data_IF_489619444800
#
_entry.id   IF_489619444800
#
_cell.length_a   1.000
_cell.length_b   1.000
_cell.length_c   1.000
_cell.angle_alpha   90.00
_cell.angle_beta   90.00
_cell.angle_gamma   90.00
#
_symmetry.space_group_name_H-M   'P 1'
#
loop_
_entity.id
_entity.type
_entity.pdbx_description
1 polymer ?
#
# COMPACT_ATOMS: atom_id res chain seq x y z
N UNK A 1 13.10 -18.16 -62.88
CA UNK A 1 12.40 -17.55 -61.66
C UNK A 1 12.46 -17.97 -60.32
N UNK A 2 13.64 -17.64 -59.64
CA UNK A 2 13.81 -17.85 -58.37
C UNK A 2 13.02 -16.99 -57.30
N UNK A 3 11.98 -17.64 -56.93
CA UNK A 3 11.08 -17.27 -55.79
C UNK A 3 11.86 -17.30 -53.76
N UNK A 4 12.11 -15.90 -53.41
CA UNK A 4 12.36 -16.03 -52.34
C UNK A 4 11.81 -15.97 -51.54
N UNK A 5 11.77 -16.88 -50.48
CA UNK A 5 10.77 -16.66 -49.63
C UNK A 5 11.33 -16.12 -48.16
N UNK A 6 11.06 -15.24 -47.93
CA UNK A 6 11.39 -14.58 -46.71
C UNK A 6 10.47 -14.80 -45.63
N UNK A 7 11.01 -15.88 -44.99
CA UNK A 7 10.67 -16.39 -43.42
C UNK A 7 10.75 -15.12 -42.54
N UNK A 8 9.85 -13.92 -42.16
CA UNK A 8 9.85 -13.30 -41.31
C UNK A 8 9.54 -14.01 -39.37
N UNK A 9 10.35 -14.68 -39.26
CA UNK A 9 10.10 -15.10 -37.25
C UNK A 9 10.16 -13.95 -36.94
N UNK A 10 8.57 -13.96 -36.21
CA UNK A 10 8.08 -12.75 -34.62
C UNK A 10 9.05 -13.67 -33.92
N UNK A 11 9.88 -13.56 -33.60
CA UNK A 11 10.53 -13.54 -31.70
C UNK A 11 9.99 -13.08 -31.23
N UNK A 12 8.69 -13.79 -30.41
CA UNK A 12 7.71 -13.04 -29.59
C UNK A 12 8.96 -13.14 -28.22
N UNK A 13 9.31 -11.86 -27.83
CA UNK A 13 9.86 -11.63 -26.36
C UNK A 13 8.92 -12.09 -25.67
N UNK A 14 8.49 -12.91 -24.89
CA UNK A 14 7.85 -12.88 -23.47
C UNK A 14 8.88 -11.70 -22.68
N UNK A 15 7.79 -10.70 -22.46
CA UNK A 15 8.85 -10.15 -21.34
C UNK A 15 8.61 -10.65 -20.20
N UNK A 16 9.74 -10.84 -19.68
CA UNK A 16 9.77 -11.96 -18.29
C UNK A 16 10.04 -11.26 -17.40
N UNK A 17 9.01 -11.48 -15.98
CA UNK A 17 9.11 -10.75 -14.81
C UNK A 17 10.89 -10.53 -14.20
N UNK A 18 11.26 -8.89 -14.51
CA UNK A 18 12.46 -8.48 -14.07
C UNK A 18 12.79 -7.94 -12.60
N UNK A 19 13.54 -7.82 -12.27
CA UNK A 19 14.04 -6.77 -10.88
C UNK A 19 14.59 -5.54 -11.11
N UNK A 20 13.98 -4.95 -10.68
CA UNK A 20 15.07 -3.39 -10.73
C UNK A 20 15.43 -3.00 -9.56
N UNK A 21 16.55 -2.61 -8.95
CA UNK A 21 17.25 -2.22 -7.84
C UNK A 21 17.21 -0.29 -8.14
N UNK A 22 16.86 -0.08 -6.65
CA UNK A 22 17.06 1.38 -5.92
C UNK A 22 17.53 1.50 -5.00
N UNK A 23 18.87 2.53 -5.14
CA UNK A 23 19.62 2.50 -4.33
C UNK A 23 20.98 3.22 -4.26
N UNK A 24 21.09 3.74 -3.29
CA UNK A 24 22.55 4.62 -3.47
C UNK A 24 23.34 4.34 -4.71
N UNK A 25 24.27 3.02 -4.45
CA UNK A 25 24.71 2.57 -5.26
C UNK A 25 24.22 1.81 -6.49
N UNK A 26 22.87 1.87 -7.15
CA UNK A 26 22.39 0.80 -8.22
C UNK A 26 21.81 2.43 -9.23
N UNK A 27 21.70 2.06 -10.14
CA UNK A 27 21.43 2.93 -11.82
C UNK A 27 20.05 3.70 -10.99
N UNK A 28 19.07 3.07 -10.21
CA UNK A 28 18.14 4.23 -9.55
C UNK A 28 17.77 4.29 -8.05
N UNK A 29 18.39 6.04 -8.45
CA UNK A 29 18.75 6.27 -6.98
C UNK A 29 17.32 6.52 -6.07
N UNK A 30 16.54 6.82 -7.12
CA UNK A 30 14.80 7.26 -6.05
C UNK A 30 13.57 5.88 -6.23
N UNK A 31 12.80 5.79 -5.38
CA UNK A 31 11.39 5.30 -5.89
C UNK A 31 11.10 4.84 -7.25
N UNK A 32 11.10 6.61 -7.43
CA UNK A 32 10.60 7.08 -8.69
C UNK A 32 11.09 6.90 -9.88
N UNK A 33 12.47 6.71 -9.58
CA UNK A 33 13.02 6.21 -10.60
C UNK A 33 12.84 4.58 -11.40
N UNK A 34 13.15 4.13 -10.04
CA UNK A 34 12.77 2.80 -9.76
C UNK A 34 11.04 2.13 -10.89
N UNK A 35 9.96 3.11 -10.33
CA UNK A 35 9.13 2.56 -10.83
C UNK A 35 8.78 3.53 -12.23
N UNK A 36 9.63 4.35 -12.91
CA UNK A 36 9.63 4.59 -14.36
C UNK A 36 10.23 3.45 -15.14
N UNK A 37 11.37 2.59 -14.41
CA UNK A 37 12.57 2.01 -15.04
C UNK A 37 11.53 0.36 -14.94
N UNK A 38 10.55 0.15 -14.07
CA UNK A 38 9.82 -0.88 -14.25
C UNK A 38 8.61 -1.38 -15.18
N UNK A 39 8.35 -2.59 -15.52
CA UNK A 39 7.06 -3.10 -16.29
C UNK A 39 6.16 -4.08 -15.69
N UNK A 40 5.35 -4.39 -16.13
CA UNK A 40 3.87 -4.90 -15.59
C UNK A 40 4.81 -5.99 -15.09
N UNK A 41 4.58 -7.09 -13.85
CA UNK A 41 5.21 -8.15 -13.70
C UNK A 41 6.28 -7.86 -12.53
N UNK A 42 6.77 -6.84 -12.48
CA UNK A 42 8.05 -6.69 -12.22
C UNK A 42 8.53 -6.94 -10.50
N UNK A 43 10.15 -6.64 -9.99
CA UNK A 43 10.00 -6.87 -8.87
C UNK A 43 10.89 -5.57 -8.46
N UNK A 44 10.61 -4.17 -7.98
CA UNK A 44 11.48 -3.32 -7.44
C UNK A 44 11.99 -3.88 -5.93
N UNK A 45 13.62 -3.76 -5.82
CA UNK A 45 14.10 -3.67 -4.53
C UNK A 45 14.59 -2.90 -4.32
N UNK A 46 13.99 -1.98 -3.30
CA UNK A 46 14.77 -1.14 -2.43
C UNK A 46 15.43 -1.76 -1.15
N UNK A 47 17.01 -0.62 -1.85
CA UNK A 47 17.91 -0.83 -0.31
C UNK A 47 17.49 0.19 0.46
N UNK A 48 18.52 -0.52 1.57
CA UNK A 48 18.65 0.69 3.08
C UNK A 48 19.21 1.51 2.47
N UNK A 49 18.35 2.70 2.98
CA UNK A 49 18.33 4.35 3.29
C UNK A 49 17.38 4.54 3.32
N UNK A 50 17.28 6.12 3.45
CA UNK A 50 16.14 6.96 3.72
C UNK A 50 15.79 7.72 2.28
N UNK A 51 14.70 7.62 1.43
CA UNK A 51 13.54 7.90 0.60
C UNK A 51 13.07 9.03 1.07
N UNK A 52 13.34 10.56 0.66
CA UNK A 52 12.17 11.85 1.17
C UNK A 52 11.53 11.83 -0.51
N UNK A 53 10.41 11.30 -0.67
CA UNK A 53 9.56 10.88 -1.29
C UNK A 53 8.10 10.89 -1.52
N UNK A 54 7.04 11.35 -2.05
CA UNK A 54 5.84 11.00 -1.92
C UNK A 54 5.35 11.55 -3.22
N UNK A 55 4.04 11.28 -3.37
CA UNK A 55 3.14 11.26 -4.53
C UNK A 55 3.53 10.12 -5.71
N UNK A 56 4.32 9.08 -4.91
CA UNK A 56 4.86 8.05 -5.86
C UNK A 56 3.47 7.02 -6.79
N UNK A 57 3.14 6.86 -7.84
CA UNK A 57 2.02 6.47 -8.54
C UNK A 57 2.22 4.96 -9.26
N UNK A 58 1.83 4.10 -8.73
CA UNK A 58 2.24 2.48 -9.27
C UNK A 58 1.14 1.95 -10.07
N UNK A 59 1.01 2.36 -11.33
CA UNK A 59 0.32 2.36 -12.70
C UNK A 59 0.27 1.14 -12.84
N UNK A 60 0.95 0.34 -12.92
CA UNK A 60 0.84 -1.01 -13.77
C UNK A 60 1.09 -2.67 -12.08
N UNK A 61 1.08 -3.77 -12.30
CA UNK A 61 1.40 -4.83 -11.76
C UNK A 61 2.57 -5.11 -11.26
N UNK A 62 3.08 -4.81 -10.04
CA UNK A 62 4.11 -5.40 -10.02
C UNK A 62 4.39 -5.62 -8.00
N UNK A 63 5.73 -5.91 -7.80
CA UNK A 63 5.83 -6.16 -6.36
C UNK A 63 7.07 -5.05 -6.06
N UNK A 64 6.53 -4.38 -5.11
CA UNK A 64 7.83 -3.34 -4.16
C UNK A 64 8.32 -3.66 -3.07
N UNK A 65 9.24 -3.93 -2.78
CA UNK A 65 10.01 -5.08 -1.85
C UNK A 65 10.95 -3.79 -1.14
N UNK A 66 10.97 -3.61 0.14
CA UNK A 66 11.79 -2.90 0.83
C UNK A 66 12.73 -4.29 1.58
N UNK A 67 14.47 -3.57 1.31
CA UNK A 67 15.22 -4.66 1.79
C UNK A 67 15.97 -4.05 3.00
N UNK A 68 15.89 -4.37 3.91
CA UNK A 68 16.60 -4.12 5.63
C UNK A 68 15.85 -2.88 5.65
N UNK A 69 14.44 -3.05 5.75
CA UNK A 69 13.50 -1.90 6.17
C UNK A 69 14.03 -0.27 5.62
N UNK A 70 14.10 -0.05 4.27
CA UNK A 70 14.11 1.23 4.27
C UNK A 70 13.23 2.21 4.32
N UNK A 71 13.32 3.43 4.33
CA UNK A 71 12.39 4.67 4.71
C UNK A 71 12.17 5.16 3.95
N UNK A 72 10.63 5.27 3.76
CA UNK A 72 9.57 6.12 2.43
C UNK A 72 9.07 7.61 3.52
N UNK A 73 10.12 8.68 3.22
CA UNK A 73 9.42 10.09 4.10
C UNK A 73 8.66 10.90 3.07
N UNK A 74 7.56 10.67 3.31
CA UNK A 74 6.76 11.80 2.88
C UNK A 74 7.09 13.39 2.98
N UNK A 75 8.05 13.89 4.25
CA UNK A 75 7.87 14.79 4.81
C UNK A 75 6.85 16.03 4.73
N UNK A 76 6.11 14.94 5.16
CA UNK A 76 3.96 15.98 5.83
C UNK A 76 3.48 16.65 4.21
N UNK A 77 3.92 15.96 3.03
CA UNK A 77 3.64 16.82 1.56
C UNK A 77 2.67 15.63 1.33
N UNK A 78 1.71 15.20 1.26
CA UNK A 78 0.42 14.35 0.85
C UNK A 78 0.61 13.33 0.73
N UNK A 79 0.22 12.14 -0.25
CA UNK A 79 0.19 10.60 0.12
C UNK A 79 1.51 10.28 -0.45
N UNK A 80 1.86 9.15 0.29
CA UNK A 80 3.30 8.89 -0.51
C UNK A 80 3.11 7.55 -1.77
N UNK A 81 2.51 6.79 -1.20
CA UNK A 81 2.63 5.53 -2.16
C UNK A 81 0.86 5.43 -2.84
N UNK A 82 0.42 5.88 -3.85
CA UNK A 82 -0.88 5.71 -4.72
C UNK A 82 -0.80 4.40 -5.73
N UNK A 83 -1.58 3.18 -5.77
CA UNK A 83 -1.74 2.41 -6.02
C UNK A 83 -2.80 2.41 -6.98
N UNK A 84 -2.68 2.68 -8.44
CA UNK A 84 -4.09 2.26 -9.37
C UNK A 84 -4.04 0.83 -9.98
N UNK A 85 -3.25 0.05 -9.82
CA UNK A 85 -3.27 -1.12 -10.63
C UNK A 85 -3.53 -1.92 -9.68
N UNK A 86 -4.04 -3.40 -10.51
CA UNK A 86 -4.45 -4.79 -10.18
C UNK A 86 -2.78 -5.91 -9.34
N UNK A 87 -2.85 -6.22 -8.48
CA UNK A 87 -1.94 -7.23 -8.64
C UNK A 87 -1.09 -6.38 -8.10
N UNK A 88 -0.47 -5.66 -6.99
CA UNK A 88 0.38 -4.93 -6.40
C UNK A 88 0.39 -5.42 -5.10
N UNK A 89 1.78 -5.88 -5.02
CA UNK A 89 2.78 -5.72 -3.54
C UNK A 89 3.32 -4.86 -2.79
N UNK A 90 3.08 -4.20 -1.80
CA UNK A 90 4.06 -3.63 -0.89
C UNK A 90 4.65 -4.16 0.04
N UNK A 91 5.96 -4.34 0.74
CA UNK A 91 6.12 -4.98 1.61
C UNK A 91 7.84 -4.48 2.24
N UNK A 92 8.02 -4.68 3.86
CA UNK A 92 9.03 -4.51 4.17
C UNK A 92 9.66 -2.79 4.53
N UNK A 93 8.84 -2.51 4.13
CA UNK A 93 9.53 -0.58 4.52
C UNK A 93 8.59 -0.07 5.79
N UNK A 94 9.60 1.23 6.24
CA UNK A 94 8.99 1.79 7.04
C UNK A 94 8.49 3.12 6.00
N UNK A 95 7.15 3.28 6.28
CA UNK A 95 6.93 4.52 5.72
C UNK A 95 6.19 5.81 6.52
N UNK A 96 6.47 6.91 6.42
CA UNK A 96 6.15 7.84 7.83
C UNK A 96 6.24 9.25 6.92
N UNK A 97 5.30 10.17 7.66
CA UNK A 97 4.98 11.44 7.43
C UNK A 97 4.18 11.82 5.98
N UNK A 98 3.07 11.16 6.05
CA UNK A 98 2.08 11.28 5.09
C UNK A 98 1.19 12.82 5.45
N UNK A 99 1.14 13.44 4.37
CA UNK A 99 0.50 15.25 4.90
C UNK A 99 -0.63 14.74 5.61
N UNK A 100 -0.54 15.92 6.07
CA UNK A 100 -2.33 16.62 6.84
C UNK A 100 -2.92 17.01 6.42
N UNK A 101 -3.65 17.09 5.67
CA UNK A 101 -5.02 17.65 4.95
C UNK A 101 -6.89 17.24 5.44
N UNK A 102 -7.13 18.17 6.20
CA UNK A 102 -8.82 17.74 6.00
C UNK A 102 -9.43 17.55 5.05
N UNK A 103 -9.09 18.20 3.65
CA UNK A 103 -10.10 18.17 2.79
C UNK A 103 -9.46 16.80 1.98
N UNK A 104 -7.98 16.40 2.01
CA UNK A 104 -7.54 15.12 1.31
C UNK A 104 -7.01 14.10 2.45
N UNK A 105 -7.51 13.31 1.94
CA UNK A 105 -7.32 11.82 3.04
C UNK A 105 -5.99 11.28 2.62
N UNK A 106 -5.25 12.25 3.10
CA UNK A 106 -3.46 11.67 2.67
C UNK A 106 -2.92 10.40 3.43
N UNK A 107 -2.78 9.09 2.74
CA UNK A 107 -2.49 7.94 3.24
C UNK A 107 -0.61 7.61 2.74
N UNK A 108 -0.18 6.69 3.43
CA UNK A 108 1.05 6.38 3.26
C UNK A 108 1.02 5.31 2.02
N UNK A 109 -0.12 4.88 2.41
CA UNK A 109 -0.33 3.73 1.21
C UNK A 109 -2.22 3.73 0.79
N UNK A 110 -2.64 4.43 -0.46
CA UNK A 110 -3.69 4.00 -0.80
C UNK A 110 -3.56 3.18 -1.81
N UNK A 111 -4.45 2.06 -1.72
CA UNK A 111 -5.12 1.48 -2.81
C UNK A 111 -6.72 1.82 -3.70
N UNK A 112 -6.33 2.37 -4.53
CA UNK A 112 -7.97 2.83 -5.80
C UNK A 112 -7.75 2.08 -6.56
N UNK A 113 -9.26 1.44 -6.49
CA UNK A 113 -9.25 0.42 -7.68
C UNK A 113 -8.66 -1.00 -7.98
N UNK A 114 -7.63 -1.20 -6.75
CA UNK A 114 -6.70 -1.41 -6.94
C UNK A 114 -6.97 -3.09 -6.53
N UNK A 115 -7.49 -4.04 -7.12
CA UNK A 115 -8.21 -5.09 -6.75
C UNK A 115 -6.49 -6.13 -6.67
N UNK A 116 -6.91 -7.48 -5.75
CA UNK A 116 -5.84 -8.83 -5.48
C UNK A 116 -4.77 -8.03 -5.24
N UNK A 117 -4.38 -6.82 -4.38
CA UNK A 117 -3.12 -5.69 -3.90
C UNK A 117 -3.21 -6.23 -2.29
N UNK A 118 -1.43 -6.34 -2.20
CA UNK A 118 -1.32 -6.75 -0.51
C UNK A 118 -0.79 -5.40 0.14
N UNK A 119 -0.79 -5.35 1.00
CA UNK A 119 0.17 -4.38 1.53
C UNK A 119 0.95 -5.40 3.52
N UNK A 120 1.84 -5.54 3.29
CA UNK A 120 2.08 -6.56 4.18
C UNK A 120 3.50 -6.18 4.53
N UNK A 121 3.79 -6.36 6.08
CA UNK A 121 5.28 -6.76 6.66
C UNK A 121 6.02 -5.13 6.91
N UNK A 122 5.03 -4.14 6.64
CA UNK A 122 5.25 -2.85 6.59
C UNK A 122 5.62 -2.29 7.74
N UNK A 123 6.00 -0.95 8.54
CA UNK A 123 6.09 -0.10 9.30
C UNK A 123 5.53 0.88 9.48
N UNK A 124 4.62 1.64 9.77
CA UNK A 124 3.82 3.32 9.13
C UNK A 124 3.45 3.55 10.56
N UNK A 125 4.57 5.32 10.04
CA UNK A 125 4.99 5.90 11.52
C UNK A 125 4.31 7.10 11.37
N UNK A 126 3.66 8.04 11.98
CA UNK A 126 3.02 9.58 12.01
C UNK A 126 2.26 9.87 10.67
N UNK A 127 1.78 9.13 10.37
CA UNK A 127 0.66 9.04 9.33
C UNK A 127 -0.54 9.71 9.48
N UNK A 128 -1.55 10.39 8.58
CA UNK A 128 -2.79 10.92 8.54
C UNK A 128 -3.83 9.57 9.02
N UNK A 129 -3.85 8.94 7.53
CA UNK A 129 -4.05 7.42 7.16
C UNK A 129 -3.09 7.05 7.00
N UNK A 130 -2.42 5.56 7.87
CA UNK A 130 -1.60 4.83 7.17
C UNK A 130 -2.21 4.03 6.18
N UNK A 131 -3.24 3.14 6.00
CA UNK A 131 -3.83 2.22 5.19
C UNK A 131 -5.16 2.77 4.65
N UNK A 132 -4.99 3.26 3.07
CA UNK A 132 -6.76 3.55 2.29
C UNK A 132 -7.07 2.96 1.23
N UNK A 133 -8.11 2.43 1.68
CA UNK A 133 -8.71 1.03 0.45
C UNK A 133 -10.00 1.61 -0.02
N UNK A 134 -10.23 2.19 -1.15
CA UNK A 134 -11.18 2.71 -1.82
C UNK A 134 -11.49 1.88 -3.24
N UNK A 135 -12.45 1.11 -3.20
CA UNK A 135 -13.40 0.78 -4.56
C UNK A 135 -12.96 -0.38 -4.50
N UNK A 136 -11.92 -1.45 -3.84
CA UNK A 136 -10.81 -1.92 -4.31
C UNK A 136 -11.72 -3.69 -3.44
N UNK A 137 -11.16 -4.87 -4.59
CA UNK A 137 -11.36 -6.03 -3.77
C UNK A 137 -10.48 -6.96 -3.80
N UNK A 138 -10.66 -8.03 -3.17
CA UNK A 138 -9.82 -9.37 -3.29
C UNK A 138 -8.44 -8.42 -2.51
N UNK A 139 -8.17 -7.81 -1.54
CA UNK A 139 -7.06 -7.13 -1.09
C UNK A 139 -6.85 -7.81 0.37
N UNK A 140 -5.15 -7.92 0.58
CA UNK A 140 -5.10 -8.53 1.72
C UNK A 140 -3.84 -7.30 2.16
N UNK A 141 -4.52 -7.21 3.77
CA UNK A 141 -3.57 -6.22 4.63
C UNK A 141 -3.12 -6.96 6.02
N UNK A 142 -1.82 -7.13 5.99
CA UNK A 142 -1.74 -8.23 7.12
C UNK A 142 -0.01 -8.30 7.44
N UNK A 143 0.06 -7.91 9.00
CA UNK A 143 0.86 -8.06 10.00
C UNK A 143 1.78 -7.18 9.63
N UNK A 144 1.01 -5.28 9.76
CA UNK A 144 1.56 -4.53 9.48
C UNK A 144 2.09 -4.17 11.29
N UNK A 145 2.79 -3.13 11.07
CA UNK A 145 3.02 -2.60 12.80
C UNK A 145 2.69 -0.92 12.28
N UNK A 146 1.55 -0.35 13.06
CA UNK A 146 0.77 1.22 12.67
C UNK A 146 1.04 1.81 13.66
N UNK A 147 1.78 2.97 13.49
CA UNK A 147 1.82 3.78 14.75
C UNK A 147 1.21 5.26 14.40
N UNK A 148 0.03 5.84 15.04
CA UNK A 148 -0.18 7.29 14.91
C UNK A 148 0.44 7.85 15.79
N UNK A 149 0.01 9.44 15.72
CA UNK A 149 0.21 10.50 16.72
C UNK A 149 -0.84 10.99 16.70
N UNK A 150 -2.33 10.63 16.78
CA UNK A 150 -3.48 11.30 17.22
C UNK A 150 -3.84 12.26 17.98
N UNK A 151 -4.06 12.85 18.68
CA UNK A 151 -4.24 14.11 19.30
C UNK A 151 -5.53 14.28 19.46
N UNK A 152 -6.14 14.46 18.10
CA UNK A 152 -7.49 14.76 18.11
C UNK A 152 -8.48 14.73 16.94
N UNK A 153 -9.57 14.19 17.29
CA UNK A 153 -10.13 13.33 16.35
C UNK A 153 -10.58 14.47 14.84
N UNK A 154 -10.22 15.49 14.53
CA UNK A 154 -10.22 16.30 14.03
C UNK A 154 -9.26 16.25 12.63
N UNK A 155 -7.85 16.26 13.62
CA UNK A 155 -6.90 16.31 13.02
C UNK A 155 -6.55 15.30 12.94
N UNK A 156 -6.90 14.12 12.76
CA UNK A 156 -6.49 12.48 12.78
C UNK A 156 -6.91 11.19 12.24
N UNK A 157 -6.42 10.78 10.99
CA UNK A 157 -7.10 10.20 10.34
C UNK A 157 -7.22 8.36 11.02
N UNK A 158 -7.81 7.50 10.49
CA UNK A 158 -7.48 6.11 10.58
C UNK A 158 -5.98 5.06 10.61
N UNK A 159 -6.04 4.35 11.36
CA UNK A 159 -5.26 3.42 10.76
C UNK A 159 -4.81 2.58 9.69
N UNK A 160 -6.32 2.15 9.25
CA UNK A 160 -6.20 1.13 8.56
C UNK A 160 -8.28 1.83 8.16
N UNK A 161 -8.19 2.38 6.81
CA UNK A 161 -9.35 2.58 6.54
C UNK A 161 -9.86 1.86 5.30
N UNK A 162 -11.47 1.42 4.82
CA UNK A 162 -12.26 0.52 3.58
C UNK A 162 -12.86 1.53 3.29
N UNK A 163 -12.89 2.31 2.26
CA UNK A 163 -14.42 2.74 1.67
C UNK A 163 -15.13 1.99 0.31
N UNK A 164 -16.26 1.38 0.40
CA UNK A 164 -16.95 0.82 -1.02
C UNK A 164 -16.11 -0.52 -1.25
N UNK A 165 -15.43 -0.76 -0.76
CA UNK A 165 -14.46 -2.45 -0.53
C UNK A 165 -15.20 -3.81 -0.18
N UNK A 166 -15.31 -4.53 -0.92
CA UNK A 166 -15.44 -5.83 -0.83
C UNK A 166 -14.28 -6.89 -0.85
N UNK A 167 -14.60 -7.80 0.21
CA UNK A 167 -13.50 -9.71 0.04
C UNK A 167 -12.46 -8.79 0.73
N UNK A 168 -11.88 -8.03 1.82
CA UNK A 168 -10.70 -7.79 1.61
C UNK A 168 -10.25 -8.58 3.09
N UNK A 169 -9.31 -8.93 2.93
CA UNK A 169 -8.98 -9.66 4.83
C UNK A 169 -7.69 -8.97 5.19
N UNK A 170 -8.04 -8.63 6.39
CA UNK A 170 -7.09 -7.40 7.55
C UNK A 170 -7.14 -8.43 8.68
N UNK A 171 -5.61 -8.37 8.60
CA UNK A 171 -5.31 -9.84 9.51
C UNK A 171 -3.87 -9.90 9.93
N UNK A 172 -3.88 -9.72 11.19
CA UNK A 172 -2.33 -9.84 12.25
C UNK A 172 -1.67 -8.10 12.26
N UNK A 173 -2.49 -7.31 12.06
CA UNK A 173 -1.66 -6.01 11.95
C UNK A 173 -1.90 -5.63 13.51
N UNK A 174 -0.86 -4.70 13.89
CA UNK A 174 -0.57 -4.42 15.40
C UNK A 174 -0.69 -2.46 14.92
N UNK A 175 -1.98 -1.84 15.55
CA UNK A 175 -2.73 -0.68 15.65
C UNK A 175 -2.73 0.28 16.71
N UNK A 176 -2.36 1.31 16.67
CA UNK A 176 -2.22 2.46 17.79
C UNK A 176 -2.06 4.04 17.12
N UNK A 177 -2.57 5.06 18.27
CA UNK A 177 -2.60 6.14 18.08
C UNK A 177 -3.06 6.97 16.83
N UNK A 178 -4.05 6.82 16.43
CA UNK A 178 -5.26 6.64 15.63
C UNK A 178 -6.16 7.55 15.88
N UNK A 179 -7.30 7.86 14.86
CA UNK A 179 -8.52 8.73 15.04
C UNK A 179 -9.61 7.31 15.19
N UNK A 180 -9.34 6.25 14.47
CA UNK A 180 -9.84 4.86 15.06
C UNK A 180 -8.85 3.80 14.44
N UNK A 181 -8.75 2.67 14.64
CA UNK A 181 -7.76 1.96 14.56
C UNK A 181 -8.31 1.00 13.44
N UNK A 182 -9.40 0.39 12.86
CA UNK A 182 -9.68 -0.15 11.75
C UNK A 182 -10.94 0.49 11.51
N UNK A 183 -11.48 1.10 10.57
CA UNK A 183 -12.47 2.11 10.24
C UNK A 183 -13.63 1.12 8.74
N UNK A 184 -14.37 0.65 8.29
CA UNK A 184 -14.89 0.18 7.46
C UNK A 184 -16.14 1.18 7.24
N UNK A 185 -16.40 1.36 5.60
CA UNK A 185 -17.80 2.12 5.59
C UNK A 185 -18.37 1.56 4.15
N UNK A 186 -19.41 1.14 3.90
CA UNK A 186 -19.66 1.07 2.84
C UNK A 186 -19.38 -0.87 1.90
N UNK A 187 -18.74 -1.33 3.09
CA UNK A 187 -17.54 -2.50 3.20
C UNK A 187 -18.50 -4.16 2.92
N UNK A 188 -18.20 -4.85 2.06
CA UNK A 188 -19.00 -6.44 2.19
C UNK A 188 -17.72 -7.20 2.00
N UNK A 189 -18.67 -8.79 2.85
CA UNK A 189 -17.97 -9.99 2.72
C UNK A 189 -16.45 -9.62 3.47
N UNK A 190 -15.82 -8.91 4.36
CA UNK A 190 -14.45 -8.71 4.50
C UNK A 190 -14.27 -9.45 6.05
N UNK A 191 -13.20 -9.85 5.91
CA UNK A 191 -12.58 -10.59 7.20
C UNK A 191 -11.22 -9.77 7.91
N UNK A 192 -12.21 -9.45 9.10
CA UNK A 192 -10.86 -8.64 9.96
C UNK A 192 -10.60 -9.53 11.23
N UNK A 193 -9.53 -10.12 11.26
CA UNK A 193 -9.10 -10.99 12.17
C UNK A 193 -7.57 -11.04 12.73
N UNK A 194 -7.53 -11.55 13.91
CA UNK A 194 -6.14 -11.48 14.98
C UNK A 194 -5.29 -10.14 14.76
N UNK A 195 -6.39 -8.78 14.83
CA UNK A 195 -5.35 -7.65 14.54
C UNK A 195 -5.34 -7.46 16.44
N UNK A 196 -4.57 -5.96 16.78
CA UNK A 196 -4.76 -5.73 18.03
C UNK A 196 -4.42 -3.95 17.80
N UNK A 197 -5.23 -3.52 18.23
CA UNK A 197 -5.82 -1.91 18.03
C UNK A 197 -6.11 -1.37 19.26
N UNK A 198 -5.08 -0.55 19.77
CA UNK A 198 -5.31 -0.42 20.96
C UNK A 198 -4.46 1.67 20.90
N UNK A 199 -5.17 2.03 22.26
CA UNK A 199 -4.91 3.66 22.36
C UNK A 199 -5.34 4.42 20.82
N UNK A 200 -6.50 4.06 20.46
CA UNK A 200 -6.57 4.71 19.30
C UNK A 200 -8.01 5.80 20.19
N UNK A 201 -7.92 6.89 19.67
CA UNK A 201 -8.92 8.35 20.35
C UNK A 201 -10.21 7.70 20.29
N UNK A 202 -10.80 7.10 19.48
CA UNK A 202 -12.21 6.56 19.44
C UNK A 202 -12.51 5.42 19.18
N UNK A 203 -11.91 4.15 18.63
CA UNK A 203 -12.66 2.99 18.05
C UNK A 203 -11.35 1.83 17.98
N UNK A 204 -11.12 0.75 18.41
CA UNK A 204 -10.24 0.40 17.88
C UNK A 204 -10.67 -0.66 16.93
N UNK A 205 -12.02 -0.78 16.63
CA UNK A 205 -12.39 -1.39 15.30
C UNK A 205 -14.13 -0.82 15.42
N UNK A 206 -14.28 -0.41 13.63
CA UNK A 206 -15.15 0.80 13.77
C UNK A 206 -16.10 0.65 12.65
N UNK A 207 -17.20 0.72 11.99
CA UNK A 207 -18.11 0.31 11.00
C UNK A 207 -19.16 0.89 10.80
N UNK A 208 -19.61 0.99 9.54
CA UNK A 208 -20.69 2.17 9.08
C UNK A 208 -21.29 1.52 7.94
N UNK A 209 -22.46 1.27 7.82
CA UNK A 209 -23.13 0.88 6.85
C UNK A 209 -22.44 -0.46 6.09
N UNK A 210 -22.15 -1.31 6.54
CA UNK A 210 -21.34 -2.57 6.28
C UNK A 210 -21.62 -3.70 6.65
N UNK A 211 -22.15 -4.62 6.11
CA UNK A 211 -22.97 -6.09 5.71
C UNK A 211 -21.81 -7.46 5.62
N UNK A 212 -22.19 -8.32 5.92
CA UNK A 212 -21.86 -9.60 5.62
C UNK A 212 -20.13 -9.77 5.73
N UNK A 213 -19.79 -8.82 7.07
CA UNK A 213 -18.44 -8.97 7.62
C UNK A 213 -18.19 -9.84 9.04
N UNK A 214 -16.86 -10.66 8.44
CA UNK A 214 -16.23 -11.44 9.77
C UNK A 214 -15.48 -10.55 10.56
N UNK A 215 -15.85 -11.26 11.98
CA UNK A 215 -14.69 -10.21 12.80
C UNK A 215 -14.58 -10.97 13.85
N UNK A 216 -13.37 -11.84 14.16
CA UNK A 216 -12.52 -12.88 14.90
C UNK A 216 -11.34 -12.45 15.72
N UNK A 217 -11.28 -13.01 16.82
CA UNK A 217 -9.97 -12.99 17.47
C UNK A 217 -8.71 -11.66 17.40
N UNK A 218 -9.92 -10.33 17.72
CA UNK A 218 -9.23 -9.12 17.12
C UNK A 218 -9.18 -8.63 18.78
N UNK A 219 -8.21 -8.07 19.47
CA UNK A 219 -8.10 -7.01 20.75
C UNK A 219 -7.73 -5.82 20.49
#
# INVERSE_FOLDING_TARGET
>A
MLRVILIISFLSSGLWAGQVQVGFDYPQTTIAQGLEASIAGDTILVHPGTYVESGLVISHSLALVGVGNPVVDGNHSGEIITVTANNVSIEGFILRGSGLSHLDENAAVRLEEAHGSRVSNNNFEDNFFAIYVSKSENCLIENNLISGQAETESRSGNGIHLWYCKNINIHGNRISGHRDGIYLEFVEQCIVSQNHSSANLRYGLHFMFSNHNRYHNNR
#
